data_IF_357967581800
#
_entry.id   IF_357967581800
#
_cell.length_a   1.000
_cell.length_b   1.000
_cell.length_c   1.000
_cell.angle_alpha   90.00
_cell.angle_beta   90.00
_cell.angle_gamma   90.00
#
_symmetry.space_group_name_H-M   'P 1'
#
loop_
_entity.id
_entity.type
_entity.pdbx_description
1 polymer ?
#
# COMPACT_ATOMS: atom_id res chain seq x y z
N UNK A 1 -22.45 11.13 -4.63
CA UNK A 1 -20.68 11.81 -4.50
C UNK A 1 -20.84 12.39 -5.74
N UNK A 2 -20.15 13.95 -5.64
CA UNK A 2 -19.92 14.70 -6.75
C UNK A 2 -18.70 14.88 -7.31
N UNK A 3 -18.51 13.68 -8.48
CA UNK A 3 -16.92 13.96 -8.97
C UNK A 3 -16.60 15.08 -10.08
N UNK A 4 -15.84 15.82 -9.08
CA UNK A 4 -15.35 17.48 -9.60
C UNK A 4 -13.47 16.97 -10.27
N UNK A 5 -13.71 17.15 -11.63
CA UNK A 5 -12.54 16.93 -12.04
C UNK A 5 -11.79 18.31 -12.03
N UNK A 6 -11.35 18.66 -10.67
CA UNK A 6 -10.09 19.81 -10.57
C UNK A 6 -9.24 19.12 -12.08
N UNK A 7 -8.95 20.01 -12.53
CA UNK A 7 -7.84 20.36 -13.20
C UNK A 7 -6.15 19.80 -12.60
N UNK A 8 -5.59 18.63 -13.32
CA UNK A 8 -4.25 18.55 -12.36
C UNK A 8 -3.43 19.69 -12.59
N UNK A 9 -2.62 20.20 -11.22
CA UNK A 9 -2.05 20.95 -11.06
C UNK A 9 -1.07 20.65 -12.51
N UNK A 10 -0.57 21.53 -13.33
CA UNK A 10 0.36 21.40 -14.43
C UNK A 10 2.11 21.43 -13.39
N UNK A 11 2.46 19.85 -14.24
CA UNK A 11 3.94 20.20 -13.25
C UNK A 11 4.81 21.26 -14.92
N UNK A 12 5.52 21.74 -14.19
CA UNK A 12 6.49 22.00 -15.34
C UNK A 12 6.94 21.10 -16.31
N UNK A 13 7.07 20.90 -17.65
CA UNK A 13 7.27 20.03 -18.47
C UNK A 13 8.62 20.23 -18.28
N UNK A 14 9.34 20.82 -17.49
CA UNK A 14 10.88 21.00 -17.47
C UNK A 14 12.13 20.27 -16.54
N UNK A 15 11.54 19.22 -16.38
CA UNK A 15 12.44 18.23 -15.77
C UNK A 15 12.54 17.21 -17.78
N UNK A 16 13.71 18.07 -17.99
CA UNK A 16 14.26 17.26 -19.52
C UNK A 16 14.70 15.44 -19.00
N UNK A 17 13.62 14.39 -18.50
CA UNK A 17 13.91 12.88 -18.56
C UNK A 17 13.20 12.79 -19.64
N UNK A 18 13.22 12.11 -20.48
CA UNK A 18 12.88 11.47 -21.77
C UNK A 18 12.48 9.99 -21.31
N UNK A 19 12.51 9.79 -19.83
CA UNK A 19 12.40 8.90 -19.88
C UNK A 19 11.42 8.62 -18.66
N UNK A 20 11.12 9.53 -18.52
CA UNK A 20 9.18 9.49 -17.74
C UNK A 20 8.17 9.72 -18.24
N UNK A 21 7.52 8.86 -18.87
CA UNK A 21 6.71 8.85 -19.70
C UNK A 21 5.15 9.57 -19.10
N UNK A 22 4.87 9.08 -17.65
CA UNK A 22 3.79 10.05 -17.23
C UNK A 22 4.20 10.34 -15.48
N UNK A 23 4.03 11.75 -15.34
CA UNK A 23 4.16 12.32 -13.85
C UNK A 23 2.34 12.48 -13.12
N UNK A 24 2.23 11.33 -12.07
CA UNK A 24 1.11 11.37 -11.69
C UNK A 24 1.37 12.05 -10.16
N UNK A 25 0.81 13.28 -9.75
CA UNK A 25 0.38 14.14 -8.98
C UNK A 25 -0.66 13.55 -7.99
N UNK A 26 -0.33 12.71 -6.82
CA UNK A 26 -1.13 12.45 -5.73
C UNK A 26 -2.31 13.14 -5.23
N UNK A 27 -3.64 13.31 -5.15
CA UNK A 27 -4.69 13.53 -4.92
C UNK A 27 -5.05 13.54 -3.06
N UNK A 28 -5.28 14.29 -2.27
CA UNK A 28 -6.22 14.35 -1.47
C UNK A 28 -7.58 13.94 -1.26
N UNK A 29 -7.29 12.42 0.12
CA UNK A 29 -8.85 12.12 -0.10
C UNK A 29 -8.86 12.17 1.63
N UNK A 30 -10.11 12.23 1.70
CA UNK A 30 -10.40 12.11 3.39
C UNK A 30 -11.40 10.88 3.48
N UNK A 31 -10.78 9.95 4.51
CA UNK A 31 -11.11 8.93 4.76
C UNK A 31 -12.03 8.60 5.81
N UNK A 32 -12.89 9.97 6.14
CA UNK A 32 -13.55 10.08 7.42
C UNK A 32 -12.59 10.67 8.77
N UNK A 33 -11.85 12.06 8.67
CA UNK A 33 -11.25 12.22 9.47
C UNK A 33 -9.45 12.14 9.17
N UNK A 34 -9.09 11.40 8.38
CA UNK A 34 -8.01 11.31 8.28
C UNK A 34 -7.67 11.50 6.47
N UNK A 35 -6.88 12.10 6.50
CA UNK A 35 -6.22 11.94 4.77
C UNK A 35 -5.36 10.68 4.01
N UNK A 36 -5.71 10.31 2.72
CA UNK A 36 -4.59 9.68 2.00
C UNK A 36 -4.04 10.41 0.89
N UNK A 37 -3.19 10.04 0.63
CA UNK A 37 -2.50 10.85 -1.32
C UNK A 37 -2.80 9.61 -2.21
N UNK A 38 -3.76 10.06 -3.12
CA UNK A 38 -4.09 9.24 -3.65
C UNK A 38 -3.42 8.92 -5.08
N UNK A 39 -2.29 8.35 -5.73
CA UNK A 39 -1.86 8.66 -7.00
C UNK A 39 -2.16 7.32 -7.75
N UNK A 40 -2.83 6.30 -7.78
CA UNK A 40 -3.56 5.37 -8.77
C UNK A 40 -5.25 5.11 -7.72
N UNK A 41 -6.28 5.14 -9.04
CA UNK A 41 -5.75 5.46 -9.82
C UNK A 41 -6.37 6.98 -10.76
N UNK A 42 -5.41 7.18 -11.66
CA UNK A 42 -4.90 8.70 -11.96
C UNK A 42 -5.95 8.81 -13.30
N UNK A 43 -6.36 10.08 -13.69
CA UNK A 43 -7.25 10.18 -15.07
C UNK A 43 -5.86 9.68 -16.32
N UNK A 44 -5.30 9.76 -16.51
CA UNK A 44 -4.22 9.79 -17.57
C UNK A 44 -3.41 8.39 -17.51
N UNK A 45 -3.15 7.42 -15.91
CA UNK A 45 -2.94 6.66 -15.69
C UNK A 45 -4.02 5.19 -14.81
N UNK A 46 -5.21 4.56 -15.38
CA UNK A 46 -5.90 3.98 -14.46
C UNK A 46 -5.07 3.13 -13.37
N UNK A 47 -3.80 2.36 -13.97
CA UNK A 47 -2.77 1.25 -13.43
C UNK A 47 -1.66 1.01 -14.18
N UNK A 48 -0.80 0.99 -13.01
CA UNK A 48 0.74 0.23 -13.58
C UNK A 48 0.95 -1.04 -13.49
N UNK A 49 0.85 -2.39 -14.38
CA UNK A 49 1.24 -3.41 -13.92
C UNK A 49 -0.31 -3.50 -13.75
N UNK A 50 -0.11 -4.97 -12.44
CA UNK A 50 -1.69 -5.23 -12.19
C UNK A 50 -1.69 -4.30 -11.09
N UNK A 51 -0.90 -3.52 -10.78
CA UNK A 51 -1.44 -1.98 -9.77
C UNK A 51 -2.41 -1.13 -9.96
N UNK A 52 -3.94 -1.30 -9.60
CA UNK A 52 -4.90 -0.63 -9.89
C UNK A 52 -5.28 0.47 -8.37
N UNK A 53 -4.52 0.91 -7.77
CA UNK A 53 -4.58 1.68 -6.48
C UNK A 53 -3.44 1.95 -5.93
N UNK A 54 -3.43 3.30 -5.50
CA UNK A 54 -1.83 3.02 -4.58
C UNK A 54 -2.23 4.91 -3.52
N UNK A 55 -2.55 4.28 -2.34
CA UNK A 55 -2.54 5.02 -1.35
C UNK A 55 -1.66 5.55 -0.56
N UNK A 56 -0.80 6.34 -0.17
CA UNK A 56 0.25 6.81 0.17
C UNK A 56 -0.81 7.87 2.22
N UNK A 57 -0.83 6.77 3.08
CA UNK A 57 -1.35 7.34 4.43
C UNK A 57 -0.19 8.13 5.29
N UNK A 58 -0.33 9.02 5.56
CA UNK A 58 0.90 9.99 6.23
C UNK A 58 1.96 11.07 5.36
N UNK A 59 2.96 11.02 6.25
CA UNK A 59 2.87 10.82 7.78
C UNK A 59 1.96 11.97 8.37
N UNK A 60 1.21 11.14 9.46
CA UNK A 60 0.61 11.64 10.49
C UNK A 60 0.49 11.63 11.92
N UNK A 61 0.05 13.00 12.47
CA UNK A 61 0.58 12.83 14.22
C UNK A 61 -0.94 12.42 15.08
N UNK A 62 -0.83 11.42 15.91
CA UNK A 62 -1.93 11.47 16.71
C UNK A 62 -1.98 12.02 18.06
N UNK A 63 -2.32 12.12 18.91
CA UNK A 63 -2.74 12.61 20.53
C UNK A 63 -3.26 11.10 21.11
N UNK A 64 -2.77 10.69 22.27
CA UNK A 64 -3.15 9.77 22.92
C UNK A 64 -5.02 9.48 23.09
N UNK A 65 -5.30 8.38 22.26
CA UNK A 65 -6.36 7.96 22.38
C UNK A 65 -7.14 7.88 20.79
N UNK A 66 -6.03 8.85 20.31
CA UNK A 66 -6.98 8.78 18.57
C UNK A 66 -6.06 7.91 18.09
N UNK A 67 -6.44 8.35 16.37
CA UNK A 67 -5.80 7.02 15.79
C UNK A 67 -6.67 6.87 14.32
N UNK A 68 -6.61 5.96 13.92
CA UNK A 68 -7.42 5.67 12.41
C UNK A 68 -8.40 4.81 12.20
N UNK A 69 -9.62 4.64 12.16
CA UNK A 69 -10.42 3.70 12.17
C UNK A 69 -11.05 3.49 10.42
N UNK A 70 -10.66 3.06 9.86
CA UNK A 70 -10.82 2.12 8.54
C UNK A 70 -11.90 1.45 8.80
N UNK A 71 -13.68 1.61 8.80
CA UNK A 71 -14.62 0.88 8.69
C UNK A 71 -14.84 0.21 8.15
N UNK A 72 -15.52 -1.22 8.19
CA UNK A 72 -15.81 -2.66 7.88
C UNK A 72 -16.23 -1.96 6.37
N UNK A 73 -15.65 -2.74 5.32
CA UNK A 73 -15.84 -2.50 3.89
C UNK A 73 -15.13 -3.97 3.31
N UNK A 74 -16.54 -4.08 1.70
CA UNK A 74 -15.24 -5.34 0.86
C UNK A 74 -14.38 -5.36 -0.05
N UNK A 75 -14.00 -6.10 -0.29
CA UNK A 75 -12.94 -6.09 -1.16
C UNK A 75 -13.38 -7.64 -1.81
N UNK A 76 -13.21 -7.49 -3.69
CA UNK A 76 -13.43 -9.15 -4.01
C UNK A 76 -12.53 -8.82 -5.79
N UNK A 77 -11.69 -9.91 -6.63
CA UNK A 77 -11.72 -10.11 -7.69
C UNK A 77 -10.18 -8.96 -7.19
N UNK A 78 -9.22 -8.93 -6.10
CA UNK A 78 -8.33 -8.33 -5.90
C UNK A 78 -7.37 -8.66 -4.90
N UNK A 79 -6.20 -8.45 -4.64
CA UNK A 79 -5.29 -8.61 -3.82
C UNK A 79 -4.92 -6.78 -2.84
N UNK A 80 -5.06 -6.67 -1.54
CA UNK A 80 -4.53 -5.54 -0.98
C UNK A 80 -3.28 -5.73 -0.47
N UNK A 81 -2.37 -5.09 -0.48
CA UNK A 81 -0.89 -4.87 0.28
C UNK A 81 -0.89 -3.44 1.16
N UNK A 82 -0.20 -3.71 2.53
CA UNK A 82 -0.63 -2.79 3.52
C UNK A 82 1.09 -2.93 3.98
N UNK A 83 1.72 -2.27 3.75
CA UNK A 83 3.63 -1.94 4.09
C UNK A 83 3.53 -0.57 5.00
N UNK A 84 3.59 -0.41 6.24
CA UNK A 84 3.70 0.65 7.03
C UNK A 84 5.55 0.92 7.29
N UNK A 85 5.90 2.41 7.12
CA UNK A 85 6.93 2.59 7.26
C UNK A 85 7.04 3.45 9.02
N UNK A 86 5.83 3.56 9.85
CA UNK A 86 5.69 3.84 11.05
C UNK A 86 4.36 3.54 11.99
N UNK A 87 4.06 3.86 12.68
CA UNK A 87 2.64 3.57 13.49
C UNK A 87 2.35 1.74 13.74
N UNK A 88 0.93 1.61 13.43
CA UNK A 88 0.35 0.04 13.33
C UNK A 88 -1.50 0.02 12.99
N UNK A 89 -1.46 -1.00 11.87
CA UNK A 89 -2.43 -1.01 11.90
C UNK A 89 -3.23 -2.71 12.69
N UNK A 90 -4.30 -2.62 12.95
CA UNK A 90 -5.22 -3.46 13.61
C UNK A 90 -5.69 -4.02 12.24
N UNK A 91 -5.90 -4.95 11.66
CA UNK A 91 -6.67 -5.69 10.88
C UNK A 91 -7.37 -6.46 10.93
N UNK A 92 -8.79 -6.75 10.53
CA UNK A 92 -9.65 -7.89 11.28
C UNK A 92 -10.67 -8.09 10.23
N UNK A 93 -10.62 -9.32 9.49
CA UNK A 93 -11.33 -9.60 8.91
C UNK A 93 -12.32 -10.79 8.22
N UNK A 94 -13.28 -11.02 7.56
CA UNK A 94 -14.47 -11.87 7.90
C UNK A 94 -14.31 -13.48 7.10
N UNK A 95 -12.99 -13.90 6.89
CA UNK A 95 -12.22 -15.52 7.01
C UNK A 95 -11.41 -15.24 8.15
N UNK A 96 -11.43 -14.37 9.49
CA UNK A 96 -10.97 -14.95 10.88
C UNK A 96 -9.81 -14.13 11.21
N UNK A 97 -9.01 -13.45 10.16
CA UNK A 97 -8.10 -13.30 10.42
C UNK A 97 -7.74 -11.79 11.88
N UNK A 98 -7.40 -11.71 12.49
CA UNK A 98 -6.94 -11.04 13.79
C UNK A 98 -5.22 -10.67 13.87
N UNK A 99 -4.92 -9.43 12.53
CA UNK A 99 -3.44 -9.50 12.84
C UNK A 99 -3.10 -8.18 12.75
N UNK A 100 -1.74 -7.32 14.06
CA UNK A 100 -1.50 -6.32 13.78
C UNK A 100 0.03 -5.97 12.61
N UNK A 101 -0.02 -5.29 12.24
CA UNK A 101 1.10 -5.17 10.69
C UNK A 101 1.94 -3.58 11.69
N UNK A 102 3.37 -3.87 12.13
CA UNK A 102 4.16 -3.30 12.51
C UNK A 102 5.06 -2.39 11.22
N UNK A 103 5.66 -1.71 11.15
CA UNK A 103 6.61 -1.47 10.42
C UNK A 103 7.49 -2.11 9.96
N UNK A 104 7.92 -2.15 8.62
CA UNK A 104 8.57 -2.80 7.25
C UNK A 104 7.94 -4.61 7.37
N UNK A 105 7.05 -4.75 8.11
CA UNK A 105 6.00 -5.98 7.53
C UNK A 105 5.58 -5.61 6.54
N UNK A 106 4.83 -6.56 6.03
CA UNK A 106 3.49 -6.60 4.90
C UNK A 106 2.53 -7.53 5.28
N UNK A 107 1.22 -7.11 5.06
CA UNK A 107 -0.12 -7.93 4.93
C UNK A 107 -0.31 -7.93 3.67
N UNK A 108 -0.84 -9.19 2.93
CA UNK A 108 -1.31 -9.40 1.63
C UNK A 108 -2.51 -10.31 2.27
N UNK A 109 -3.60 -9.44 1.68
CA UNK A 109 -4.96 -9.63 1.71
C UNK A 109 -5.27 -10.54 0.36
N UNK A 110 -5.63 -11.58 0.05
CA UNK A 110 -6.22 -11.46 -1.10
C UNK A 110 -7.33 -11.65 -1.16
N UNK A 111 -8.91 -10.83 -1.75
CA UNK A 111 -10.04 -11.04 -1.49
C UNK A 111 -10.82 -12.35 -2.43
N UNK A 112 -9.96 -12.43 -3.26
CA UNK A 112 -11.02 -13.60 -4.42
C UNK A 112 -12.27 -13.27 -4.61
N UNK A 113 -12.95 -14.22 -4.62
CA UNK A 113 -14.84 -14.30 -4.32
C UNK A 113 -15.59 -13.75 -3.03
N UNK A 114 -14.60 -12.85 -2.75
CA UNK A 114 -14.89 -11.37 -1.34
C UNK A 114 -14.47 -11.53 -0.14
N UNK A 115 -14.07 -10.57 0.45
CA UNK A 115 -13.94 -10.45 2.29
C UNK A 115 -14.01 -9.09 2.63
N UNK A 116 -14.94 -9.02 3.13
CA UNK A 116 -14.97 -7.67 4.54
C UNK A 116 -13.63 -7.47 5.40
N UNK A 117 -13.32 -6.58 5.27
CA UNK A 117 -12.48 -6.16 6.12
C UNK A 117 -12.54 -4.86 7.09
N UNK A 118 -11.47 -4.53 8.46
CA UNK A 118 -11.25 -3.46 9.04
C UNK A 118 -9.98 -3.08 9.53
N UNK A 119 -9.05 -1.97 9.37
CA UNK A 119 -7.93 -1.59 9.58
C UNK A 119 -7.82 -0.74 10.57
N UNK A 120 -8.02 -0.57 11.97
CA UNK A 120 -7.45 0.46 12.96
C UNK A 120 -6.24 0.36 13.62
N UNK A 121 -5.90 1.80 13.74
CA UNK A 121 -5.09 1.79 14.72
C UNK A 121 -4.99 0.95 16.07
N UNK A 122 -3.93 0.26 16.55
CA UNK A 122 -4.33 -0.66 17.47
C UNK A 122 -4.52 -0.05 18.74
N UNK A 123 -5.39 -0.97 19.86
CA UNK A 123 -5.62 -0.55 21.67
C UNK A 123 -3.80 -0.20 22.23
N UNK A 124 -2.83 -0.64 21.20
CA UNK A 124 -1.29 -0.01 21.90
C UNK A 124 -1.08 1.22 21.55
N UNK A 125 -1.00 1.14 20.22
CA UNK A 125 -0.89 2.02 19.58
C UNK A 125 -1.65 3.85 20.02
N UNK A 126 -2.89 3.25 20.49
CA UNK A 126 -3.57 4.45 20.91
C UNK A 126 -3.33 4.80 22.97
N UNK A 127 -2.34 4.54 22.92
CA UNK A 127 -1.92 4.07 24.58
C UNK A 127 -1.05 5.64 24.79
N UNK A 128 -0.08 6.17 23.56
CA UNK A 128 0.48 7.47 23.74
C UNK A 128 0.61 8.08 22.34
N UNK A 129 1.07 9.06 22.47
CA UNK A 129 0.91 9.71 21.04
C UNK A 129 1.83 8.86 20.44
N UNK A 130 1.33 9.09 18.85
CA UNK A 130 1.76 8.76 17.63
C UNK A 130 1.75 8.78 16.64
N UNK A 131 2.52 8.33 15.52
CA UNK A 131 2.86 8.21 13.92
C UNK A 131 1.92 7.24 13.49
N UNK A 132 1.34 7.65 12.41
CA UNK A 132 1.64 6.54 10.97
C UNK A 132 1.73 7.23 9.57
N UNK A 133 2.78 6.39 9.16
CA UNK A 133 3.29 6.56 7.73
C UNK A 133 2.89 4.88 7.11
N UNK A 134 2.22 4.89 5.72
CA UNK A 134 2.63 3.92 4.82
C UNK A 134 1.88 3.77 4.38
N UNK A 135 1.96 2.31 3.06
CA UNK A 135 1.61 2.61 1.53
C UNK A 135 -0.10 1.48 1.89
N UNK A 136 -0.88 1.62 1.00
CA UNK A 136 -1.18 0.74 0.85
C UNK A 136 -1.92 0.71 -0.80
N UNK A 137 -1.58 -0.77 -1.23
CA UNK A 137 -1.70 -0.93 -2.56
C UNK A 137 -2.93 -2.17 -3.12
N UNK A 138 -3.66 -1.79 -4.47
CA UNK A 138 -4.22 -2.77 -4.43
C UNK A 138 -3.33 -3.70 -6.49
N UNK A 139 -3.80 -4.88 -6.00
CA UNK A 139 -3.52 -5.59 -7.24
C UNK A 139 -4.24 -6.44 -7.80
N UNK A 140 -4.85 -6.22 -9.44
CA UNK A 140 -6.02 -6.77 -9.68
C UNK A 140 -5.55 -8.51 -9.66
N UNK A 141 -6.24 -9.64 -9.18
CA UNK A 141 -6.31 -10.83 -9.82
C UNK A 141 -6.19 -10.97 -11.29
N UNK A 142 -5.54 -12.29 -12.03
CA UNK A 142 -5.90 -12.60 -13.12
C UNK A 142 -7.18 -13.26 -13.16
N UNK A 143 -7.83 -12.96 -14.43
CA UNK A 143 -9.59 -13.44 -14.37
C UNK A 143 -9.56 -15.28 -13.84
N UNK A 144 -8.68 -15.97 -13.88
CA UNK A 144 -8.84 -17.28 -13.58
C UNK A 144 -8.43 -17.48 -11.91
N UNK A 145 -8.36 -16.22 -11.53
CA UNK A 145 -8.14 -16.06 -9.67
C UNK A 145 -9.14 -15.37 -9.01
N UNK A 146 -9.90 -14.60 -10.01
CA UNK A 146 -10.71 -13.45 -9.38
C UNK A 146 -11.84 -14.17 -8.31
N UNK A 147 -12.37 -15.48 -8.53
CA UNK A 147 -13.24 -16.10 -8.12
C UNK A 147 -12.89 -17.26 -6.58
N UNK A 148 -11.10 -17.12 -6.74
CA UNK A 148 -10.61 -18.03 -6.00
C UNK A 148 -11.33 -17.88 -3.80
N UNK A 149 -10.80 -18.44 -3.27
CA UNK A 149 -10.93 -18.79 -1.77
C UNK A 149 -10.57 -17.19 -1.24
N UNK A 150 -10.54 -16.76 -0.54
CA UNK A 150 -9.77 -15.69 0.22
C UNK A 150 -8.77 -16.28 0.69
N UNK A 151 -8.03 -15.39 0.67
CA UNK A 151 -6.53 -15.81 1.20
C UNK A 151 -5.90 -14.56 2.43
N UNK A 152 -5.38 -14.43 3.51
CA UNK A 152 -4.46 -13.60 3.94
C UNK A 152 -2.98 -14.00 4.43
N UNK A 153 -2.05 -13.11 4.24
CA UNK A 153 -0.77 -13.73 4.80
C UNK A 153 0.14 -12.48 5.31
N UNK A 154 0.46 -12.97 6.39
CA UNK A 154 1.19 -11.76 7.24
C UNK A 154 2.88 -12.28 7.17
N UNK A 155 3.76 -11.16 6.67
CA UNK A 155 5.21 -11.09 6.68
C UNK A 155 5.83 -10.65 7.35
N UNK A 156 6.64 -10.88 8.80
CA UNK A 156 7.68 -9.62 9.63
C UNK A 156 9.03 -9.49 8.33
N UNK A 157 8.97 -8.37 8.86
CA UNK A 157 9.85 -7.28 8.68
C UNK A 157 11.46 -7.98 8.10
N UNK A 158 11.50 -8.76 9.19
CA UNK A 158 13.05 -9.37 8.90
C UNK A 158 12.41 -11.15 8.12
N UNK A 159 11.72 -11.56 7.23
CA UNK A 159 11.49 -12.54 6.59
C UNK A 159 11.60 -11.56 4.72
N UNK A 160 11.64 -10.24 4.35
CA UNK A 160 11.71 -9.80 3.49
C UNK A 160 13.16 -9.63 2.98
N UNK A 161 13.23 -10.11 1.89
CA UNK A 161 14.73 -9.77 1.04
C UNK A 161 14.85 -8.52 1.43
N UNK A 162 16.13 -8.05 1.57
CA UNK A 162 16.62 -6.88 1.60
C UNK A 162 18.08 -6.74 0.48
N UNK A 163 18.20 -5.84 -0.51
CA UNK A 163 19.04 -5.82 -1.59
C UNK A 163 19.70 -4.64 -1.46
N UNK A 164 21.05 -4.72 -1.05
CA UNK A 164 22.19 -3.49 -0.93
C UNK A 164 22.90 -3.41 -2.00
N UNK A 165 23.17 -2.29 -2.42
CA UNK A 165 23.75 -1.62 -3.72
C UNK A 165 24.79 -0.33 -3.13
N UNK A 166 25.63 0.16 -3.73
CA UNK A 166 26.63 1.10 -3.53
C UNK A 166 25.50 2.56 -3.47
N UNK A 167 25.27 3.15 -2.62
CA UNK A 167 24.13 3.75 -2.12
C UNK A 167 22.82 3.87 -2.27
N UNK A 168 22.71 2.81 -2.46
CA UNK A 168 21.00 1.90 -2.55
C UNK A 168 20.82 0.40 -1.25
N UNK A 169 19.98 1.19 -0.61
CA UNK A 169 19.07 -0.15 0.16
C UNK A 169 17.79 0.01 -0.43
N UNK A 170 17.45 -1.91 -0.54
CA UNK A 170 16.08 -1.96 -1.41
C UNK A 170 15.30 -2.69 -0.66
N UNK A 171 14.13 -2.91 -0.10
CA UNK A 171 13.08 -4.12 0.38
C UNK A 171 12.26 -4.84 -0.48
N UNK A 172 12.43 -5.97 -0.80
CA UNK A 172 11.66 -6.78 -1.89
C UNK A 172 10.27 -6.63 -1.27
N UNK A 173 9.36 -6.31 -1.14
CA UNK A 173 7.95 -6.35 -0.76
C UNK A 173 6.75 -7.35 -1.35
N UNK A 174 6.78 -7.99 -2.79
CA UNK A 174 6.22 -8.61 -3.10
C UNK A 174 7.34 -8.95 -4.19
N UNK A 175 7.21 -10.09 -5.08
CA UNK A 175 7.96 -10.53 -6.28
C UNK A 175 9.22 -11.41 -6.44
N UNK A 176 9.76 -11.24 -7.19
CA UNK A 176 10.67 -11.26 -7.64
C UNK A 176 11.69 -9.94 -8.28
N UNK A 177 12.92 -9.76 -7.41
CA UNK A 177 13.71 -8.75 -8.39
C UNK A 177 15.80 -9.06 -7.77
N UNK A 178 15.87 -8.51 -8.93
CA UNK A 178 17.70 -9.19 -8.71
C UNK A 178 18.02 -9.95 -8.31
N UNK A 179 17.94 -11.20 -8.50
CA UNK A 179 17.91 -12.85 -7.88
C UNK A 179 16.81 -13.42 -6.73
N UNK A 180 16.24 -12.26 -5.67
CA UNK A 180 16.12 -12.27 -4.55
C UNK A 180 14.17 -12.70 -4.69
N UNK A 181 13.45 -13.61 -4.00
CA UNK A 181 12.16 -13.58 -4.07
C UNK A 181 11.32 -13.57 -2.61
N UNK A 182 10.26 -12.44 -2.43
CA UNK A 182 9.27 -12.06 -1.13
C UNK A 182 8.76 -13.32 -0.86
N UNK A 183 8.26 -13.60 0.28
CA UNK A 183 7.62 -14.55 0.33
C UNK A 183 6.36 -14.69 0.32
N UNK A 184 5.57 -13.96 -0.09
CA UNK A 184 3.78 -13.51 -0.34
C UNK A 184 3.70 -14.41 -1.65
N UNK A 185 2.48 -14.77 -1.38
CA UNK A 185 2.17 -15.99 -2.67
C UNK A 185 1.54 -14.63 -3.44
N UNK A 186 2.25 -14.69 -5.04
CA UNK A 186 1.65 -13.89 -6.17
C UNK A 186 0.91 -14.91 -7.19
N UNK A 187 -0.13 -14.16 -7.62
CA UNK A 187 -0.93 -14.61 -8.76
C UNK A 187 -0.68 -14.42 -10.41
N UNK A 188 0.37 -13.09 -10.63
CA UNK A 188 0.37 -12.55 -11.66
C UNK A 188 2.33 -12.22 -11.24
N UNK A 189 2.75 -12.14 -12.67
CA UNK A 189 4.57 -11.51 -12.14
C UNK A 189 4.44 -10.57 -12.02
N UNK A 190 4.86 -10.43 -10.99
CA UNK A 190 5.08 -8.88 -10.81
C UNK A 190 6.07 -8.71 -9.41
N UNK A 191 6.36 -7.16 -9.38
CA UNK A 191 7.42 -6.81 -7.77
C UNK A 191 6.99 -5.63 -7.99
N UNK A 192 7.22 -5.36 -5.85
CA UNK A 192 7.04 -4.35 -5.48
C UNK A 192 8.40 -4.11 -4.21
N UNK A 193 9.39 -2.62 -4.63
CA UNK A 193 10.23 -2.24 -4.00
C UNK A 193 10.36 -0.72 -2.95
N UNK A 194 10.63 -1.51 -1.66
CA UNK A 194 10.93 -0.02 -1.09
C UNK A 194 12.43 0.14 -1.36
N UNK A 195 12.68 1.32 -2.12
CA UNK A 195 13.73 1.58 -2.18
C UNK A 195 14.31 3.25 -1.59
N UNK A 196 15.38 2.79 -0.75
CA UNK A 196 15.93 4.43 -0.20
C UNK A 196 17.42 4.44 -1.07
N UNK A 197 17.68 5.47 -1.51
CA UNK A 197 18.89 6.13 -2.43
C UNK A 197 19.38 7.13 -1.50
N UNK A 198 20.42 7.15 -1.29
CA UNK A 198 21.84 8.34 -0.02
C UNK A 198 21.59 9.22 -1.52
N UNK A 199 22.11 10.46 -1.05
CA UNK A 199 22.21 11.72 -2.26
C UNK A 199 23.76 11.81 -3.37
N UNK A 200 22.81 11.88 -4.67
CA UNK A 200 24.05 11.42 -5.27
C UNK A 200 24.39 9.76 -5.87
N UNK A 201 23.72 8.86 -5.41
CA UNK A 201 23.29 7.42 -6.10
C UNK A 201 22.63 7.55 -7.59
#
# INVERSE_FOLDING_TARGET
MSWNPALEPGCPDEIGIDAIETLIIPRARDLGGFEVKRALPAPRRQMVGPFIFFDQAGPAEFLTGQGIDVRPHPHIGLGTVTYLYRGDFHHRDSIGTDQVILPGAVNWMVAGKGVTHSERTSDQGRRGPHSLYGIQTWIALPENREDMDPIFEHHGKDTLPEIEAEGVTAKLILGHAYGEKAPATLYSETFYLDVVLIAGA
#
